data_IF_790393910985
#
_entry.id   IF_790393910985
#
_cell.length_a   1.000
_cell.length_b   1.000
_cell.length_c   1.000
_cell.angle_alpha   90.00
_cell.angle_beta   90.00
_cell.angle_gamma   90.00
#
_symmetry.space_group_name_H-M   'P 1'
#
loop_
_entity.id
_entity.type
_entity.pdbx_description
1 polymer ?
#
# COMPACT_ATOMS: atom_id res chain seq x y z
N UNK A 1 -14.46 23.33 -17.35
CA UNK A 1 -15.45 23.54 -17.55
C UNK A 1 -15.67 22.23 -16.68
N UNK A 2 -16.28 22.44 -15.37
CA UNK A 2 -16.56 21.25 -14.68
C UNK A 2 -18.46 21.05 -15.48
N UNK A 3 -18.39 19.97 -15.77
CA UNK A 3 -19.95 19.20 -16.21
C UNK A 3 -20.24 19.68 -15.08
N UNK A 4 -22.43 20.45 -15.60
CA UNK A 4 -23.23 20.94 -15.20
C UNK A 4 -23.66 20.03 -14.43
N UNK A 5 -23.99 18.75 -14.93
CA UNK A 5 -24.43 17.67 -13.88
C UNK A 5 -23.95 17.49 -12.10
N UNK A 6 -22.94 18.03 -11.80
CA UNK A 6 -22.44 17.87 -10.44
C UNK A 6 -23.13 19.75 -9.85
N UNK A 7 -23.13 20.55 -10.70
CA UNK A 7 -23.43 22.11 -9.66
C UNK A 7 -24.99 21.63 -8.98
N UNK A 8 -25.90 21.03 -9.49
CA UNK A 8 -27.02 20.30 -9.15
C UNK A 8 -27.08 19.98 -8.21
N UNK A 9 -25.78 19.17 -7.59
CA UNK A 9 -25.60 17.99 -6.39
C UNK A 9 -25.92 18.51 -4.74
N UNK A 10 -25.03 19.82 -5.19
CA UNK A 10 -24.93 20.52 -3.75
C UNK A 10 -25.84 22.06 -4.20
N UNK A 11 -26.73 21.95 -3.68
CA UNK A 11 -27.81 23.03 -4.33
C UNK A 11 -27.07 24.74 -3.48
N UNK A 12 -26.81 25.77 -3.82
CA UNK A 12 -25.52 26.69 -3.14
C UNK A 12 -26.86 27.76 -2.71
N UNK A 13 -27.49 27.75 -1.39
CA UNK A 13 -28.31 28.07 -0.44
C UNK A 13 -27.87 28.75 0.56
N UNK A 14 -28.57 30.02 0.96
CA UNK A 14 -28.54 30.61 2.19
C UNK A 14 -27.97 29.79 3.81
N UNK A 15 -28.39 28.04 3.78
CA UNK A 15 -28.32 27.07 4.57
C UNK A 15 -27.71 26.39 4.30
N UNK A 16 -25.97 26.35 3.57
CA UNK A 16 -25.10 26.04 3.03
C UNK A 16 -24.35 26.83 2.65
N UNK A 17 -24.43 27.40 2.61
CA UNK A 17 -22.98 29.01 2.55
C UNK A 17 -23.13 29.51 3.67
N UNK A 18 -21.56 29.39 4.06
CA UNK A 18 -21.00 29.97 5.48
C UNK A 18 -19.38 30.89 4.79
N UNK A 19 -19.94 31.86 5.19
CA UNK A 19 -19.12 32.89 4.83
C UNK A 19 -17.92 34.04 6.30
N UNK A 20 -16.95 33.06 6.26
CA UNK A 20 -15.64 33.53 7.48
C UNK A 20 -15.35 34.74 7.29
N UNK A 21 -15.00 35.66 7.86
CA UNK A 21 -13.71 36.59 7.87
C UNK A 21 -12.56 35.97 8.84
N UNK A 22 -11.41 36.81 7.65
CA UNK A 22 -10.46 36.29 7.89
C UNK A 22 -9.54 37.40 8.73
N UNK A 23 -10.20 38.57 9.22
CA UNK A 23 -9.31 39.58 9.84
C UNK A 23 -9.61 39.31 11.50
N UNK A 24 -10.28 38.65 11.98
CA UNK A 24 -9.84 38.10 12.99
C UNK A 24 -8.67 37.42 13.18
N UNK A 25 -8.13 36.51 12.49
CA UNK A 25 -7.19 35.62 12.62
C UNK A 25 -5.54 36.63 12.31
N UNK A 26 -6.07 37.79 10.96
CA UNK A 26 -4.96 38.62 11.10
C UNK A 26 -4.77 39.16 12.28
N UNK A 27 -5.45 40.15 13.12
CA UNK A 27 -5.24 40.54 14.26
C UNK A 27 -4.64 39.72 14.82
N UNK A 28 -5.13 38.35 15.60
CA UNK A 28 -4.21 37.64 16.34
C UNK A 28 -2.79 37.27 16.36
N UNK A 29 -2.47 37.03 14.43
CA UNK A 29 -1.20 37.01 14.23
C UNK A 29 -0.08 38.79 14.45
N UNK A 30 -1.08 39.07 14.11
CA UNK A 30 -0.35 41.01 14.21
C UNK A 30 -0.57 41.30 15.85
N UNK A 31 -1.41 40.86 16.46
CA UNK A 31 -0.62 41.28 18.00
C UNK A 31 0.30 39.87 18.46
N UNK A 32 0.36 38.71 18.05
CA UNK A 32 1.45 38.01 18.52
C UNK A 32 3.02 38.80 18.15
N UNK A 33 2.81 39.33 16.72
CA UNK A 33 4.31 40.38 15.96
C UNK A 33 4.35 41.63 17.22
N UNK A 34 3.26 41.98 18.10
CA UNK A 34 3.75 43.30 19.20
C UNK A 34 3.11 44.41 17.88
N UNK A 35 2.31 43.98 16.88
CA UNK A 35 1.82 45.09 16.13
C UNK A 35 0.91 46.15 16.83
N UNK A 36 0.60 47.37 17.03
CA UNK A 36 -0.04 47.95 18.20
C UNK A 36 -1.53 48.25 17.28
N UNK A 37 -2.83 48.38 17.68
CA UNK A 37 -3.96 48.77 17.26
C UNK A 37 -4.43 50.02 17.42
N UNK A 38 -5.12 50.75 16.82
CA UNK A 38 -5.98 52.04 17.27
C UNK A 38 -7.21 51.45 18.13
N UNK A 39 -8.14 52.13 18.65
CA UNK A 39 -9.31 51.34 18.87
C UNK A 39 -10.74 50.89 18.22
N UNK A 40 -10.31 51.93 17.05
CA UNK A 40 -11.59 51.50 15.59
C UNK A 40 -11.11 50.29 14.98
N UNK A 41 -9.72 50.28 14.95
CA UNK A 41 -9.33 48.95 14.36
C UNK A 41 -9.50 47.67 14.99
N UNK A 42 -9.72 47.85 16.27
CA UNK A 42 -9.89 46.97 17.48
C UNK A 42 -11.28 46.45 17.36
N UNK A 43 -12.08 47.25 17.33
CA UNK A 43 -13.63 47.11 17.00
C UNK A 43 -14.11 46.51 15.64
N UNK A 44 -13.42 46.62 14.83
CA UNK A 44 -13.35 46.16 13.43
C UNK A 44 -12.92 44.48 13.84
N UNK A 45 -12.07 44.31 14.30
CA UNK A 45 -11.28 43.30 14.37
C UNK A 45 -12.31 42.41 15.18
N UNK A 46 -12.79 42.67 16.31
CA UNK A 46 -13.57 42.61 17.08
C UNK A 46 -15.01 41.92 16.65
N UNK A 47 -15.56 43.06 15.75
CA UNK A 47 -17.02 42.54 15.08
C UNK A 47 -16.66 41.21 13.79
N UNK A 48 -15.89 41.36 13.29
CA UNK A 48 -14.79 40.28 12.62
C UNK A 48 -15.11 39.16 13.51
N UNK A 49 -14.55 39.01 14.44
CA UNK A 49 -14.45 37.38 15.20
C UNK A 49 -16.46 37.03 15.67
N UNK A 50 -17.06 37.95 15.94
CA UNK A 50 -18.11 37.67 16.57
C UNK A 50 -18.58 37.04 14.95
N UNK A 51 -18.66 37.80 13.96
CA UNK A 51 -19.15 37.01 12.46
C UNK A 51 -18.75 35.45 12.49
N UNK A 52 -17.40 35.97 12.21
CA UNK A 52 -16.69 34.38 12.25
C UNK A 52 -17.36 33.05 13.55
N UNK A 53 -17.69 33.56 14.64
CA UNK A 53 -18.00 32.90 15.37
C UNK A 53 -19.43 32.04 15.45
N UNK A 54 -20.16 33.08 14.56
CA UNK A 54 -21.80 33.10 14.59
C UNK A 54 -21.90 32.23 12.74
N UNK A 55 -20.86 32.39 12.61
CA UNK A 55 -20.86 32.01 11.22
C UNK A 55 -20.43 29.95 11.23
N UNK A 56 -19.52 30.01 12.00
CA UNK A 56 -18.77 28.80 12.50
C UNK A 56 -20.30 27.67 13.53
N UNK A 57 -20.87 28.69 14.59
CA UNK A 57 -21.97 27.71 14.58
C UNK A 57 -23.05 27.30 14.24
N UNK A 58 -23.69 28.30 12.88
CA UNK A 58 -24.46 28.08 11.86
C UNK A 58 -23.80 26.58 11.22
N UNK A 59 -22.36 26.67 11.25
CA UNK A 59 -22.02 25.57 10.14
C UNK A 59 -22.08 23.80 10.95
N UNK A 60 -21.86 24.02 12.55
CA UNK A 60 -21.80 22.95 13.08
C UNK A 60 -23.48 22.48 13.66
N UNK A 61 -23.97 23.39 13.63
CA UNK A 61 -25.38 23.32 13.58
C UNK A 61 -26.14 22.78 12.36
N UNK A 62 -25.86 23.14 11.38
CA UNK A 62 -25.91 22.45 9.96
C UNK A 62 -25.59 20.68 9.92
N UNK A 63 -24.21 20.81 9.73
CA UNK A 63 -23.87 19.80 10.36
C UNK A 63 -24.61 18.34 11.15
N UNK A 64 -25.06 18.97 11.99
CA UNK A 64 -25.94 18.08 13.22
C UNK A 64 -26.84 17.52 12.24
N UNK A 65 -27.53 18.22 11.56
CA UNK A 65 -28.65 18.05 11.15
C UNK A 65 -29.25 17.73 10.00
N UNK A 66 -27.73 17.46 8.57
CA UNK A 66 -27.71 16.47 7.99
C UNK A 66 -27.47 15.01 8.08
N UNK A 67 -28.50 14.41 7.41
CA UNK A 67 -28.40 13.08 7.25
C UNK A 67 -26.69 12.45 7.67
N UNK A 68 -26.36 11.52 8.31
CA UNK A 68 -25.17 10.65 8.51
C UNK A 68 -24.84 10.40 7.36
N UNK A 69 -23.70 10.54 6.92
CA UNK A 69 -23.51 10.24 5.30
C UNK A 69 -23.00 8.82 5.76
N UNK A 70 -23.60 7.71 4.52
CA UNK A 70 -23.33 6.33 4.48
C UNK A 70 -21.73 6.41 4.64
N UNK A 71 -21.19 5.53 5.12
CA UNK A 71 -19.82 5.84 4.92
C UNK A 71 -19.26 4.48 3.86
N UNK A 72 -20.01 3.59 3.55
CA UNK A 72 -20.12 2.54 2.71
C UNK A 72 -20.40 2.83 1.27
N UNK A 73 -20.69 4.68 0.92
CA UNK A 73 -20.98 5.05 -0.21
C UNK A 73 -19.37 6.33 -0.07
N UNK A 74 -18.65 5.91 -0.03
CA UNK A 74 -17.48 6.55 0.18
C UNK A 74 -16.18 6.23 -0.34
N UNK A 75 -16.95 4.69 -1.07
CA UNK A 75 -15.58 3.88 -2.03
C UNK A 75 -15.00 4.72 -2.86
N UNK A 76 -13.89 5.33 -2.46
CA UNK A 76 -13.53 5.94 -3.69
C UNK A 76 -12.32 5.09 -4.41
N UNK A 77 -12.32 5.23 -5.94
CA UNK A 77 -11.17 5.12 -7.16
C UNK A 77 -10.18 5.35 -6.83
N UNK A 78 -9.85 6.36 -6.17
CA UNK A 78 -8.72 6.72 -5.83
C UNK A 78 -8.26 6.24 -4.43
N UNK A 79 -8.69 5.92 -3.54
CA UNK A 79 -8.81 5.27 -2.64
C UNK A 79 -8.23 3.51 -3.08
N UNK A 80 -9.29 3.57 -3.44
CA UNK A 80 -8.98 2.12 -3.53
C UNK A 80 -7.56 1.94 -4.58
N UNK A 81 -7.36 2.87 -5.77
CA UNK A 81 -5.73 3.07 -6.25
C UNK A 81 -4.55 2.54 -4.78
N UNK A 82 -4.34 3.55 -4.08
CA UNK A 82 -3.94 3.79 -3.32
C UNK A 82 -3.65 2.14 -2.15
N UNK A 83 -4.92 2.21 -2.01
CA UNK A 83 -5.14 0.42 -1.15
C UNK A 83 -4.31 -0.41 -1.55
N UNK A 84 -4.75 -1.01 -3.09
CA UNK A 84 -4.22 -1.55 -4.27
C UNK A 84 -2.52 -1.83 -4.36
N UNK A 85 -2.06 -0.19 -3.98
CA UNK A 85 -0.54 0.31 -4.06
C UNK A 85 -0.01 -0.74 -2.78
N UNK A 86 -0.58 -0.35 -1.38
CA UNK A 86 0.00 -0.36 -0.06
C UNK A 86 -0.03 -2.34 -0.04
N UNK A 87 -1.04 -2.68 -0.60
CA UNK A 87 -1.12 -4.22 -0.53
C UNK A 87 -0.34 -5.25 -1.56
N UNK A 88 0.55 -4.18 -2.51
CA UNK A 88 0.81 -5.15 -3.51
C UNK A 88 2.22 -5.47 -2.44
N UNK A 89 3.33 -4.75 -1.86
CA UNK A 89 4.29 -6.04 -1.12
C UNK A 89 3.57 -6.96 -0.45
N UNK A 90 2.83 -6.66 0.33
CA UNK A 90 2.40 -7.81 1.34
C UNK A 90 1.88 -9.00 0.88
N UNK A 91 1.06 -8.92 -0.33
CA UNK A 91 0.79 -9.96 -1.23
C UNK A 91 1.41 -10.42 -1.60
N UNK A 92 2.66 -10.45 -2.43
CA UNK A 92 3.55 -10.59 -3.19
C UNK A 92 4.65 -11.28 -1.99
N UNK A 93 4.85 -10.39 -0.52
CA UNK A 93 5.39 -11.59 0.19
C UNK A 93 4.75 -12.62 0.24
N UNK A 94 3.88 -12.77 0.82
CA UNK A 94 2.52 -13.57 0.93
C UNK A 94 2.75 -14.91 0.38
N UNK A 95 2.73 -14.57 -1.43
CA UNK A 95 2.87 -15.67 -2.34
C UNK A 95 4.56 -16.39 -2.28
N UNK A 96 5.14 -15.49 -2.34
CA UNK A 96 7.08 -16.24 -1.79
C UNK A 96 6.90 -17.14 -0.93
N UNK A 97 6.36 -16.74 0.40
CA UNK A 97 6.18 -17.76 1.40
C UNK A 97 5.53 -18.64 1.22
N UNK A 98 4.49 -18.51 0.54
CA UNK A 98 3.02 -19.97 -0.27
C UNK A 98 4.57 -20.66 -0.95
N UNK A 99 5.53 -20.25 -1.95
CA UNK A 99 6.09 -21.10 -2.81
C UNK A 99 7.31 -22.11 -1.81
N UNK A 100 7.45 -21.19 -0.96
CA UNK A 100 8.83 -21.42 -0.08
C UNK A 100 8.42 -22.88 0.55
N UNK A 101 7.12 -22.57 1.62
CA UNK A 101 6.45 -23.77 1.59
C UNK A 101 6.04 -24.88 0.72
N UNK A 102 5.66 -25.01 -0.58
CA UNK A 102 4.85 -25.67 -1.14
C UNK A 102 6.33 -25.94 -1.70
N UNK A 103 7.51 -25.88 -1.94
CA UNK A 103 8.61 -26.47 -2.19
C UNK A 103 9.11 -27.11 -1.05
N UNK A 104 9.19 -26.79 0.20
CA UNK A 104 9.72 -27.73 1.19
C UNK A 104 8.96 -29.11 1.11
N UNK A 105 7.72 -28.60 1.36
CA UNK A 105 6.73 -29.98 0.76
C UNK A 105 6.92 -31.18 -0.47
N UNK A 106 7.04 -30.58 -1.50
CA UNK A 106 7.96 -31.48 -2.45
C UNK A 106 8.47 -31.96 -2.26
N UNK A 107 9.68 -31.29 -1.38
CA UNK A 107 11.03 -32.12 -0.88
C UNK A 107 10.90 -32.85 0.56
N UNK A 108 9.89 -33.70 1.04
CA UNK A 108 9.51 -34.26 1.99
C UNK A 108 9.89 -33.49 2.92
N UNK A 109 10.44 -32.37 3.23
CA UNK A 109 10.77 -31.93 4.39
C UNK A 109 9.65 -30.95 5.50
N UNK A 110 8.86 -32.05 5.68
CA UNK A 110 7.34 -32.27 6.14
C UNK A 110 7.39 -31.58 7.65
N UNK A 111 8.70 -31.57 7.99
CA UNK A 111 9.31 -31.39 9.84
C UNK A 111 9.13 -29.70 9.60
N UNK A 112 9.57 -28.93 8.51
CA UNK A 112 9.95 -27.22 8.37
C UNK A 112 8.84 -26.52 7.82
N UNK A 113 8.45 -25.48 8.24
CA UNK A 113 7.93 -24.63 7.94
C UNK A 113 8.82 -23.11 7.51
N UNK A 114 8.74 -22.42 6.37
CA UNK A 114 8.97 -20.99 6.72
C UNK A 114 7.90 -20.08 6.57
N UNK A 115 8.31 -19.06 8.33
CA UNK A 115 7.50 -18.08 8.53
C UNK A 115 7.81 -17.10 7.98
N UNK A 116 6.96 -15.75 8.11
CA UNK A 116 7.04 -14.58 7.59
C UNK A 116 7.04 -13.42 8.86
N UNK A 117 7.99 -12.88 9.40
CA UNK A 117 7.98 -11.95 9.93
C UNK A 117 8.00 -10.22 9.57
N UNK A 118 7.41 -9.15 10.02
CA UNK A 118 7.65 -8.21 9.48
C UNK A 118 7.80 -7.63 10.64
N UNK A 119 8.92 -6.29 10.28
CA UNK A 119 9.26 -5.33 11.24
C UNK A 119 8.98 -4.11 11.03
N UNK A 120 8.51 -3.28 12.15
CA UNK A 120 8.41 -1.48 11.38
C UNK A 120 9.91 -0.72 10.93
N UNK A 121 9.82 -0.01 10.25
CA UNK A 121 10.99 1.04 9.51
C UNK A 121 10.98 2.30 10.16
N UNK A 122 12.23 2.51 10.79
CA UNK A 122 12.38 3.87 11.53
C UNK A 122 12.51 4.95 10.48
N UNK A 123 12.60 4.91 8.97
CA UNK A 123 13.28 5.78 8.72
C UNK A 123 12.38 5.16 6.86
N UNK A 124 12.63 6.49 6.21
CA UNK A 124 12.49 5.71 4.62
C UNK A 124 13.80 5.29 4.07
N UNK A 125 13.40 4.09 3.35
CA UNK A 125 14.10 2.86 2.75
C UNK A 125 13.80 2.48 1.50
N UNK A 126 14.67 2.25 0.99
CA UNK A 126 14.21 1.65 -0.31
C UNK A 126 15.14 0.60 -0.75
N UNK A 127 14.77 -0.41 -2.08
CA UNK A 127 15.79 -1.35 -2.48
C UNK A 127 17.27 -0.98 -2.80
N UNK A 128 17.63 0.57 -3.19
CA UNK A 128 19.25 0.71 -3.20
C UNK A 128 19.85 1.43 -2.73
N UNK A 129 19.19 2.16 -1.39
CA UNK A 129 20.05 2.45 -0.14
C UNK A 129 19.85 1.91 0.71
N UNK A 130 18.70 0.05 0.74
CA UNK A 130 19.06 -0.86 2.08
C UNK A 130 20.47 -1.25 1.34
N UNK A 131 20.77 -1.51 2.97
CA UNK A 131 21.62 -2.60 2.91
C UNK A 131 21.26 -4.19 2.76
N UNK A 132 22.12 -4.94 2.30
CA UNK A 132 21.70 -6.11 1.65
C UNK A 132 22.56 -7.09 2.13
N UNK A 133 22.04 -8.55 2.49
CA UNK A 133 22.47 -9.59 2.78
C UNK A 133 21.70 -10.69 2.60
N UNK A 134 22.48 -11.76 1.84
CA UNK A 134 21.98 -12.90 1.64
C UNK A 134 22.35 -14.41 2.82
N UNK A 135 21.12 -14.54 2.99
CA UNK A 135 20.81 -15.40 3.83
C UNK A 135 20.41 -16.85 3.90
N UNK A 136 21.03 -18.20 4.36
CA UNK A 136 20.24 -19.37 4.51
C UNK A 136 19.12 -19.68 5.07
N UNK A 137 17.75 -20.25 4.74
CA UNK A 137 16.66 -20.68 4.67
C UNK A 137 16.74 -22.08 4.57
N UNK A 138 17.14 -22.82 5.48
CA UNK A 138 17.14 -24.68 5.15
C UNK A 138 17.54 -24.97 3.78
N UNK A 139 16.95 -25.04 2.63
CA UNK A 139 17.49 -25.66 1.53
C UNK A 139 17.50 -23.95 0.02
N UNK A 140 17.01 -22.93 1.29
CA UNK A 140 16.61 -21.67 0.44
C UNK A 140 17.75 -20.75 0.91
N UNK A 141 18.31 -19.62 -0.03
CA UNK A 141 18.34 -18.44 0.19
C UNK A 141 17.74 -17.44 -0.35
N UNK A 142 18.01 -16.31 0.61
CA UNK A 142 16.87 -15.28 -0.12
C UNK A 142 17.85 -14.09 0.80
N UNK A 143 17.50 -12.72 -0.30
CA UNK A 143 18.01 -11.53 0.39
C UNK A 143 17.21 -10.96 0.75
N UNK A 144 18.15 -10.55 2.15
CA UNK A 144 17.21 -9.69 3.62
C UNK A 144 18.00 -8.12 3.35
N UNK A 145 16.59 -7.61 3.51
CA UNK A 145 17.17 -5.73 3.39
C UNK A 145 17.36 -5.41 5.09
N UNK A 146 18.09 -4.79 5.38
CA UNK A 146 18.66 -3.75 6.75
C UNK A 146 19.21 -2.56 6.49
N UNK A 147 18.51 -1.83 7.26
CA UNK A 147 18.81 -0.19 7.50
C UNK A 147 20.47 0.08 7.20
N UNK A 148 20.82 1.00 6.70
CA UNK A 148 22.56 1.39 6.82
C UNK A 148 22.89 1.33 8.27
N UNK A 149 23.90 1.13 8.66
CA UNK A 149 24.96 1.16 9.83
C UNK A 149 25.13 2.54 10.45
N UNK A 150 25.18 3.42 9.22
CA UNK A 150 25.77 4.67 10.12
C UNK A 150 24.60 6.06 9.48
N UNK A 151 24.23 6.32 10.56
CA UNK A 151 23.12 7.52 10.03
C UNK A 151 24.03 8.76 10.14
N UNK A 152 25.23 9.18 10.06
CA UNK A 152 25.57 10.42 9.40
C UNK A 152 25.95 10.64 8.21
N UNK A 153 25.87 9.95 7.43
CA UNK A 153 25.19 10.35 5.50
C UNK A 153 23.64 10.35 5.75
N UNK A 154 23.10 11.46 6.13
CA UNK A 154 21.69 12.19 5.51
C UNK A 154 20.95 10.89 4.91
N UNK A 155 19.94 10.33 5.46
CA UNK A 155 18.93 9.50 5.06
C UNK A 155 18.37 10.22 3.52
N UNK A 156 19.06 9.52 2.24
CA UNK A 156 18.70 10.29 1.15
C UNK A 156 17.93 9.24 0.24
N UNK A 157 16.89 8.77 0.63
CA UNK A 157 16.08 8.82 -0.17
C UNK A 157 15.18 10.18 -1.07
N UNK A 158 15.54 11.44 -0.61
CA UNK A 158 15.15 12.39 -1.01
C UNK A 158 15.81 12.53 -2.48
N UNK A 159 17.06 11.81 -2.35
CA UNK A 159 18.32 12.07 -3.67
C UNK A 159 18.23 10.76 -4.28
N UNK A 160 17.26 9.86 -4.05
CA UNK A 160 17.27 8.42 -5.05
C UNK A 160 16.58 8.96 -6.35
N UNK A 161 17.14 8.68 -7.30
CA UNK A 161 16.70 8.93 -8.83
C UNK A 161 15.15 7.92 -9.14
N UNK A 162 14.02 8.72 -9.41
CA UNK A 162 12.75 8.50 -9.63
C UNK A 162 12.69 7.63 -11.35
N UNK A 163 13.86 6.23 -10.96
CA UNK A 163 13.84 5.96 -12.35
C UNK A 163 13.17 4.52 -12.26
N UNK A 164 12.46 4.13 -11.47
CA UNK A 164 11.12 3.38 -11.64
C UNK A 164 11.50 2.12 -11.45
N UNK A 165 12.93 1.74 -10.65
CA UNK A 165 13.89 0.80 -10.32
C UNK A 165 14.13 0.52 -8.68
N UNK A 166 13.31 1.89 -8.05
CA UNK A 166 13.71 2.00 -6.36
C UNK A 166 11.99 1.77 -6.09
N UNK A 167 11.73 0.21 -4.96
CA UNK A 167 10.92 -0.22 -4.60
C UNK A 167 10.92 0.63 -3.15
N UNK A 168 10.02 1.59 -2.67
CA UNK A 168 9.99 1.89 -0.98
C UNK A 168 9.67 0.83 -0.45
N UNK A 169 10.50 0.41 0.76
CA UNK A 169 10.54 -0.73 1.74
C UNK A 169 9.42 -0.13 2.74
N UNK A 170 8.63 -0.65 3.07
CA UNK A 170 7.55 -0.02 3.94
C UNK A 170 7.60 -0.62 5.13
N UNK A 171 7.85 -1.95 5.26
CA UNK A 171 8.31 -2.81 6.58
C UNK A 171 9.55 -4.12 5.74
N UNK A 172 10.31 -4.25 7.26
CA UNK A 172 11.68 -5.36 6.92
C UNK A 172 10.65 -6.48 6.96
N UNK A 173 11.04 -7.15 6.13
CA UNK A 173 10.49 -8.42 5.87
C UNK A 173 11.49 -9.23 6.31
N UNK A 174 11.51 -10.43 7.12
CA UNK A 174 12.63 -11.87 7.25
C UNK A 174 11.83 -13.18 7.38
N UNK A 175 12.46 -14.11 7.17
CA UNK A 175 12.03 -14.88 7.22
C UNK A 175 12.59 -16.53 7.70
N UNK A 176 12.11 -17.26 8.15
CA UNK A 176 12.52 -18.01 9.31
C UNK A 176 11.78 -19.36 9.03
N UNK A 177 12.59 -20.21 9.48
CA UNK A 177 12.28 -22.11 9.35
C UNK A 177 12.14 -22.35 10.79
N UNK A 178 10.72 -22.76 10.89
CA UNK A 178 10.40 -22.96 12.32
C UNK A 178 9.80 -24.98 11.93
N UNK A 179 10.01 -25.53 13.21
CA UNK A 179 9.88 -27.01 13.00
C UNK A 179 8.55 -27.35 13.31
N UNK A 180 7.84 -28.12 12.83
CA UNK A 180 6.21 -28.28 12.28
C UNK A 180 6.01 -29.51 13.62
N UNK A 181 5.09 -29.47 14.20
CA UNK A 181 4.36 -30.87 14.73
C UNK A 181 4.07 -31.35 13.22
N UNK A 182 3.79 -33.12 13.41
CA UNK A 182 3.46 -33.53 12.29
C UNK A 182 1.95 -33.42 11.89
N UNK A 183 1.59 -32.96 10.73
CA UNK A 183 0.14 -32.74 10.76
C UNK A 183 -0.14 -32.32 9.70
N UNK A 184 0.33 -30.94 9.26
CA UNK A 184 -0.30 -29.62 8.89
C UNK A 184 -0.18 -30.11 7.29
N UNK A 185 -1.29 -30.12 6.59
CA UNK A 185 -1.51 -30.99 4.92
C UNK A 185 -1.12 -29.34 4.23
N UNK A 186 -0.48 -30.12 3.16
CA UNK A 186 -0.04 -28.86 2.13
C UNK A 186 -0.98 -29.04 0.77
N UNK A 187 -2.01 -30.18 0.80
CA UNK A 187 -2.67 -30.36 -0.78
C UNK A 187 -4.13 -29.21 -0.48
N UNK A 188 -4.23 -27.93 0.15
CA UNK A 188 -5.24 -27.27 -0.57
C UNK A 188 -4.60 -26.02 -1.00
N UNK A 189 -3.41 -25.82 -1.64
CA UNK A 189 -3.07 -24.63 -1.59
C UNK A 189 -3.49 -24.21 -3.29
N UNK A 190 -3.13 -25.15 -4.35
CA UNK A 190 -3.46 -24.72 -5.43
C UNK A 190 -4.35 -24.53 -6.09
N UNK A 191 -5.51 -24.53 -6.05
CA UNK A 191 -6.65 -24.01 -6.07
C UNK A 191 -6.87 -22.79 -5.78
N UNK A 192 -6.71 -22.91 -4.21
CA UNK A 192 -6.73 -21.49 -3.69
C UNK A 192 -5.42 -20.31 -4.39
N UNK A 193 -4.36 -20.54 -4.84
CA UNK A 193 -3.19 -20.08 -5.16
C UNK A 193 -3.65 -19.42 -6.52
N UNK A 194 -4.57 -20.04 -7.72
CA UNK A 194 -4.83 -19.42 -8.67
C UNK A 194 -5.83 -18.55 -8.65
N UNK A 195 -6.58 -19.21 -7.83
CA UNK A 195 -7.71 -17.97 -7.45
C UNK A 195 -6.93 -16.43 -6.92
N UNK A 196 -6.73 -16.75 -5.80
CA UNK A 196 -5.42 -15.24 -5.43
C UNK A 196 -4.76 -14.62 -6.54
N UNK A 197 -3.84 -15.16 -7.24
CA UNK A 197 -3.43 -14.60 -8.48
C UNK A 197 -4.19 -13.71 -9.23
N UNK A 198 -5.42 -14.61 -9.64
CA UNK A 198 -6.79 -14.08 -10.52
C UNK A 198 -7.13 -12.84 -9.60
N UNK A 199 -7.11 -12.98 -8.57
CA UNK A 199 -8.09 -11.65 -7.52
C UNK A 199 -6.52 -10.28 -7.80
N UNK A 200 -5.72 -11.01 -7.06
CA UNK A 200 -4.82 -9.67 -7.42
C UNK A 200 -4.89 -8.65 -9.47
N UNK A 201 -4.66 -10.10 -9.90
CA UNK A 201 -4.64 -9.46 -11.70
C UNK A 201 -6.28 -8.53 -12.21
N UNK A 202 -7.36 -8.94 -11.36
CA UNK A 202 -8.57 -7.96 -11.35
C UNK A 202 -8.20 -6.79 -11.06
N UNK A 203 -7.40 -6.51 -9.66
CA UNK A 203 -6.84 -5.45 -8.68
C UNK A 203 -6.36 -4.20 -9.66
N UNK A 204 -5.16 -5.44 -10.33
CA UNK A 204 -4.21 -4.18 -11.38
C UNK A 204 -5.16 -3.92 -13.31
N UNK A 205 -5.90 -4.75 -13.38
CA UNK A 205 -7.06 -4.50 -14.48
C UNK A 205 -8.00 -3.14 -14.21
N UNK A 206 -8.27 -3.35 -12.91
CA UNK A 206 -9.18 -2.21 -12.36
C UNK A 206 -8.02 -1.31 -12.46
N UNK A 207 -7.05 -1.00 -12.14
CA UNK A 207 -6.44 0.16 -12.03
C UNK A 207 -5.85 1.17 -13.46
N UNK A 208 -5.82 -0.05 -14.44
CA UNK A 208 -5.50 0.23 -15.85
C UNK A 208 -6.73 1.28 -16.24
N UNK A 209 -7.71 0.83 -16.48
CA UNK A 209 -9.27 1.16 -16.27
C UNK A 209 -9.35 2.76 -15.97
N UNK A 210 -8.75 2.85 -14.95
CA UNK A 210 -8.76 4.38 -14.31
C UNK A 210 -8.51 5.25 -15.25
N UNK A 211 -7.54 5.71 -16.44
CA UNK A 211 -6.35 6.02 -16.81
C UNK A 211 -5.97 7.10 -16.04
N UNK A 212 -5.46 6.31 -14.47
CA UNK A 212 -4.51 7.10 -13.92
C UNK A 212 -3.21 6.94 -14.24
N UNK A 213 -2.05 8.05 -14.21
CA UNK A 213 -0.64 7.86 -14.36
C UNK A 213 0.02 7.03 -13.70
N UNK A 214 -0.47 6.30 -13.61
CA UNK A 214 -0.05 4.68 -12.30
C UNK A 214 0.37 3.36 -13.31
N UNK A 215 1.16 4.12 -14.75
CA UNK A 215 1.38 3.59 -15.67
C UNK A 215 1.47 1.65 -15.52
N UNK A 216 2.04 1.33 -13.91
CA UNK A 216 2.75 0.36 -13.42
C UNK A 216 2.00 -0.72 -12.89
N UNK A 217 1.82 -1.80 -12.91
CA UNK A 217 1.22 -2.93 -12.24
C UNK A 217 2.32 -3.20 -11.03
N UNK A 218 1.98 -2.60 -10.31
CA UNK A 218 2.69 -2.89 -8.59
C UNK A 218 2.95 -3.95 -8.51
N UNK A 219 2.27 -4.99 -8.53
CA UNK A 219 2.78 -6.47 -8.40
C UNK A 219 3.62 -7.03 -8.97
N UNK A 220 3.47 -6.97 -10.44
CA UNK A 220 4.31 -7.34 -11.48
C UNK A 220 5.64 -6.73 -11.36
N UNK A 221 5.69 -5.20 -10.77
CA UNK A 221 7.39 -4.91 -10.80
C UNK A 221 8.18 -5.14 -9.43
N UNK A 222 7.18 -6.04 -8.32
CA UNK A 222 7.79 -6.87 -7.24
C UNK A 222 7.99 -8.39 -7.63
N UNK A 223 7.09 -8.41 -8.91
CA UNK A 223 7.60 -10.19 -9.55
C UNK A 223 8.81 -10.30 -9.97
N UNK A 224 9.50 -9.32 -10.68
CA UNK A 224 10.53 -8.80 -11.67
C UNK A 224 11.86 -8.81 -10.35
N UNK A 225 11.39 -7.66 -9.39
CA UNK A 225 12.17 -7.87 -8.19
C UNK A 225 13.10 -9.18 -7.45
N UNK A 226 11.81 -9.74 -7.14
CA UNK A 226 12.04 -11.43 -6.95
C UNK A 226 12.95 -12.07 -7.95
N UNK A 227 12.16 -11.83 -9.17
CA UNK A 227 13.30 -13.25 -10.43
C UNK A 227 14.52 -12.49 -10.39
N UNK A 228 15.42 -11.21 -10.42
CA UNK A 228 16.16 -10.76 -9.81
C UNK A 228 17.22 -11.13 -8.85
N UNK A 229 16.44 -11.23 -7.46
CA UNK A 229 16.97 -11.60 -6.17
C UNK A 229 17.28 -13.10 -6.50
N UNK A 230 16.80 -14.03 -7.26
CA UNK A 230 16.88 -15.61 -6.99
C UNK A 230 17.52 -15.60 -8.10
N UNK A 231 18.06 -14.72 -9.54
CA UNK A 231 19.05 -14.44 -9.98
C UNK A 231 20.20 -14.46 -9.58
N UNK A 232 20.56 -12.94 -8.93
CA UNK A 232 21.56 -12.90 -7.97
C UNK A 232 22.18 -13.98 -7.47
N UNK A 233 21.32 -14.57 -6.55
CA UNK A 233 21.89 -15.86 -5.27
C UNK A 233 22.01 -16.88 -6.57
N UNK A 234 21.95 -17.42 -7.55
CA UNK A 234 22.09 -18.54 -8.37
C UNK A 234 23.53 -18.25 -8.84
N UNK A 235 24.03 -17.10 -8.90
CA UNK A 235 25.13 -16.50 -9.45
C UNK A 235 26.48 -16.86 -8.63
N UNK A 236 25.83 -17.15 -6.93
CA UNK A 236 27.02 -17.24 -5.93
C UNK A 236 27.83 -18.39 -6.10
N UNK A 237 29.17 -18.54 -6.38
CA UNK A 237 30.03 -19.60 -6.67
C UNK A 237 29.88 -20.45 -5.62
N UNK A 238 29.61 -19.80 -3.92
CA UNK A 238 29.75 -20.97 -3.22
C UNK A 238 29.02 -21.38 -2.10
N UNK A 239 27.79 -20.97 -2.90
CA UNK A 239 26.30 -21.15 -2.14
C UNK A 239 25.60 -22.33 -3.43
N UNK A 240 25.00 -23.62 -2.37
CA UNK A 240 24.04 -24.21 -3.11
C UNK A 240 22.62 -23.88 -3.60
N UNK A 241 22.48 -23.21 -4.67
CA UNK A 241 21.26 -22.15 -5.14
C UNK A 241 20.24 -23.44 -6.33
N UNK A 242 20.30 -24.81 -5.76
CA UNK A 242 19.63 -25.73 -6.78
C UNK A 242 18.41 -25.55 -6.39
N UNK A 243 17.72 -25.05 -4.78
CA UNK A 243 16.41 -24.92 -4.75
C UNK A 243 16.21 -23.34 -4.99
N UNK A 244 16.76 -22.58 -5.06
CA UNK A 244 16.44 -21.07 -5.52
C UNK A 244 16.36 -21.30 -7.12
N UNK A 245 17.15 -21.77 -7.81
CA UNK A 245 16.63 -22.34 -9.12
C UNK A 245 15.52 -22.51 -9.82
N UNK A 246 15.15 -23.65 -8.66
CA UNK A 246 13.74 -23.85 -9.02
C UNK A 246 12.77 -22.93 -8.52
N UNK A 247 12.62 -22.32 -8.06
CA UNK A 247 12.07 -21.08 -7.39
C UNK A 247 11.68 -20.04 -8.45
N UNK A 248 13.14 -19.70 -9.20
CA UNK A 248 13.15 -18.99 -10.48
C UNK A 248 12.03 -19.60 -11.50
N UNK A 249 12.37 -21.06 -11.50
CA UNK A 249 11.29 -21.70 -12.87
C UNK A 249 9.47 -21.13 -11.99
N UNK A 250 9.07 -21.49 -10.93
CA UNK A 250 7.88 -21.32 -10.41
C UNK A 250 7.53 -19.97 -10.62
N UNK A 251 8.17 -18.93 -10.52
CA UNK A 251 8.35 -17.11 -10.25
C UNK A 251 8.04 -16.82 -11.75
N UNK A 252 8.93 -17.62 -13.05
CA UNK A 252 8.63 -17.24 -14.50
C UNK A 252 7.49 -17.77 -14.69
N UNK A 253 7.03 -19.22 -14.18
CA UNK A 253 5.66 -19.62 -14.14
C UNK A 253 4.52 -18.50 -13.94
N UNK A 254 4.45 -18.38 -12.89
CA UNK A 254 3.71 -16.87 -12.36
C UNK A 254 3.54 -15.45 -13.13
N UNK A 255 4.58 -15.21 -14.03
CA UNK A 255 4.81 -14.37 -14.16
C UNK A 255 3.84 -14.92 -15.71
N UNK A 256 4.11 -15.67 -16.49
CA UNK A 256 3.06 -16.27 -17.32
C UNK A 256 1.57 -16.26 -17.37
N UNK A 257 1.18 -17.03 -16.19
CA UNK A 257 -0.41 -16.98 -15.40
C UNK A 257 -0.58 -15.68 -15.52
N UNK A 258 -0.62 -14.60 -14.59
CA UNK A 258 -0.45 -13.30 -14.93
C UNK A 258 -0.32 -12.79 -16.17
N UNK A 259 0.09 -12.91 -17.03
CA UNK A 259 0.17 -12.56 -18.51
C UNK A 259 -0.73 -12.74 -18.88
N UNK A 260 -0.89 -14.04 -18.73
CA UNK A 260 -2.44 -14.73 -19.14
C UNK A 260 -3.75 -14.31 -18.62
N UNK A 261 -3.99 -14.61 -17.26
CA UNK A 261 -5.35 -13.45 -16.79
C UNK A 261 -5.38 -12.30 -17.57
N UNK A 262 -4.28 -11.44 -17.52
CA UNK A 262 -4.31 -9.86 -17.98
C UNK A 262 -5.24 -10.29 -19.19
N UNK A 263 -4.15 -11.26 -20.32
CA UNK A 263 -5.12 -10.87 -21.64
C UNK A 263 -6.52 -11.53 -21.30
N UNK A 264 -6.83 -12.39 -20.72
CA UNK A 264 -8.09 -13.02 -20.10
C UNK A 264 -9.50 -11.93 -20.23
N UNK A 265 -8.27 -10.80 -18.98
CA UNK A 265 -9.61 -10.02 -18.25
C UNK A 265 -9.77 -9.39 -19.56
N UNK A 266 -8.94 -8.21 -19.81
CA UNK A 266 -8.69 -7.61 -21.40
C UNK A 266 -9.75 -8.12 -22.47
N UNK A 267 -9.79 -8.92 -22.82
CA UNK A 267 -10.58 -9.88 -23.56
C UNK A 267 -12.25 -9.91 -23.17
N UNK A 268 -12.26 -10.34 -22.46
CA UNK A 268 -13.41 -9.99 -21.48
C UNK A 268 -13.81 -8.80 -20.97
N UNK A 269 -13.44 -8.18 -21.68
CA UNK A 269 -13.66 -6.52 -20.91
C UNK A 269 -14.38 -6.23 -19.64
N UNK A 270 -13.89 -6.93 -18.41
CA UNK A 270 -14.29 -6.77 -17.45
C UNK A 270 -14.57 -5.68 -16.90
N UNK A 271 -15.89 -5.28 -16.37
CA UNK A 271 -15.53 -4.50 -16.02
C UNK A 271 -16.30 -4.44 -14.10
N UNK A 272 -15.27 -4.22 -13.14
CA UNK A 272 -15.17 -4.53 -11.63
C UNK A 272 -16.15 -3.00 -11.54
N UNK A 273 -17.23 -3.55 -10.87
CA UNK A 273 -18.06 -2.27 -10.05
C UNK A 273 -16.99 -2.05 -8.68
N UNK A 274 -16.93 -0.59 -8.17
CA UNK A 274 -15.90 -0.19 -6.91
C UNK A 274 -16.75 -1.20 -5.55
N UNK A 275 -17.95 -1.67 -5.63
CA UNK A 275 -18.16 -2.37 -4.36
C UNK A 275 -17.14 -3.85 -4.59
N UNK A 276 -17.14 -4.48 -5.56
CA UNK A 276 -16.85 -5.68 -5.88
C UNK A 276 -14.95 -5.82 -5.85
N UNK A 277 -14.60 -4.54 -6.20
CA UNK A 277 -12.87 -3.97 -5.81
C UNK A 277 -12.72 -4.40 -4.87
N UNK A 278 -13.47 -3.76 -3.49
CA UNK A 278 -13.55 -3.07 -2.03
C UNK A 278 -13.52 -5.00 -1.73
N UNK A 279 -14.47 -6.04 -2.03
CA UNK A 279 -14.85 -6.96 -1.75
C UNK A 279 -13.37 -8.04 -1.72
N UNK A 280 -12.89 -7.72 -3.21
CA UNK A 280 -11.57 -8.28 -3.33
C UNK A 280 -10.44 -7.63 -2.23
N UNK A 281 -10.39 -6.97 -2.19
CA UNK A 281 -9.61 -6.32 -0.88
C UNK A 281 -9.54 -6.62 0.12
N UNK A 282 -10.53 -6.68 0.84
CA UNK A 282 -10.88 -6.94 1.73
C UNK A 282 -10.74 -8.74 1.90
N UNK A 283 -10.94 -9.53 1.18
CA UNK A 283 -10.59 -11.09 1.58
C UNK A 283 -9.17 -11.12 1.15
N UNK A 284 -8.60 -9.90 0.56
CA UNK A 284 -6.84 -10.73 0.42
C UNK A 284 -6.12 -9.96 1.68
N UNK A 285 -6.68 -8.70 2.20
CA UNK A 285 -6.65 -8.43 3.91
C UNK A 285 -6.49 -9.02 4.53
N UNK A 286 -8.00 -9.92 4.17
CA UNK A 286 -8.43 -10.57 5.64
C UNK A 286 -7.54 -12.15 5.52
N UNK A 287 -6.43 -12.23 4.87
CA UNK A 287 -5.14 -13.12 4.94
C UNK A 287 -4.42 -12.96 6.18
N UNK A 288 -4.32 -13.68 6.81
CA UNK A 288 -3.43 -13.56 8.21
C UNK A 288 -2.21 -13.09 8.30
N UNK A 289 -1.53 -13.43 7.64
CA UNK A 289 -0.29 -13.07 6.87
C UNK A 289 -0.35 -11.65 6.65
N UNK A 290 -1.10 -11.10 5.19
CA UNK A 290 -0.96 -9.98 4.82
C UNK A 290 -1.47 -8.98 5.73
N UNK A 291 -2.39 -9.03 6.50
CA UNK A 291 -2.94 -8.31 7.76
C UNK A 291 -2.05 -8.16 8.61
N UNK A 292 -1.13 -8.97 9.15
CA UNK A 292 0.19 -8.89 9.90
C UNK A 292 0.84 -7.51 9.49
N UNK A 293 1.51 -7.93 8.17
CA UNK A 293 2.03 -6.90 7.43
C UNK A 293 1.69 -5.66 7.16
N UNK A 294 0.04 -5.58 7.13
CA UNK A 294 -0.45 -4.44 6.94
C UNK A 294 -0.87 -3.73 8.49
N UNK A 295 -0.51 -4.33 9.38
CA UNK A 295 -0.74 -3.62 10.42
C UNK A 295 0.28 -2.49 11.27
N UNK A 296 1.62 -3.63 10.55
CA UNK A 296 3.17 -3.60 10.88
C UNK A 296 3.19 -1.89 10.34
N UNK A 297 3.11 -2.20 8.63
CA UNK A 297 2.63 -1.20 7.76
C UNK A 297 2.51 0.36 8.15
N UNK A 298 1.32 0.27 8.50
CA UNK A 298 0.74 1.17 9.55
C UNK A 298 1.25 1.77 10.91
N UNK A 299 1.70 1.12 11.46
CA UNK A 299 2.77 1.55 12.64
C UNK A 299 3.15 2.24 12.07
N UNK A 300 4.14 1.94 10.98
CA UNK A 300 6.02 2.64 10.33
C UNK A 300 5.03 4.02 10.08
N UNK A 301 4.35 4.31 10.05
CA UNK A 301 4.12 5.58 9.53
C UNK A 301 3.15 6.71 10.77
#
# INVERSE_FOLDING_TARGET
MLNDEHLNAIPFKKENTFCFDSESFRYLAARKSRIDFDEYQKQEYFNSWNISVKESMRLLNFIQRCEQYRLEEWLSPRKAALDIAMLALPLMETLRLIIYNAKLAEAKSIANQVVLNSNPIAIDLCTRCAQTNIVELGPFWYMQYRPPVLRTDTSQHRHCPTDGKHFFIESIVTYELIGLPAGLKVEQWQSSFRNFLFKCDRLVHYLRQQKLPVQNDPFQAILERFLEEEQEISQIRNIDSTANRRLCEVLNSIKRIRQENSQQLFVANENLSIYELYQIIDELTAIQTVKKQVDIIKTSR
#
